data_IF_487103285525
#
_entry.id   IF_487103285525
#
_cell.length_a   1.000
_cell.length_b   1.000
_cell.length_c   1.000
_cell.angle_alpha   90.00
_cell.angle_beta   90.00
_cell.angle_gamma   90.00
#
_symmetry.space_group_name_H-M   'P 1'
#
loop_
_entity.id
_entity.type
_entity.pdbx_description
1 polymer ?
#
# COMPACT_ATOMS: atom_id res chain seq x y z
N UNK A 1 -0.21 3.25 -17.76
CA UNK A 1 -1.16 3.61 -17.70
C UNK A 1 -2.33 3.54 -16.42
N UNK A 2 -3.22 2.07 -16.43
CA UNK A 2 -3.87 1.59 -15.61
C UNK A 2 -3.37 2.01 -14.25
N UNK A 3 -1.77 1.90 -13.70
CA UNK A 3 -1.72 1.79 -12.06
C UNK A 3 -1.67 3.22 -12.23
N UNK A 4 -1.42 4.41 -13.11
CA UNK A 4 -1.38 5.96 -12.88
C UNK A 4 -2.99 6.00 -12.54
N UNK A 5 -3.66 5.55 -12.70
CA UNK A 5 -5.35 6.19 -12.72
C UNK A 5 -5.73 5.71 -11.21
N UNK A 6 -5.37 3.93 -10.79
CA UNK A 6 -6.26 3.74 -9.70
C UNK A 6 -5.00 4.23 -8.96
N UNK A 7 -3.77 5.02 -9.16
CA UNK A 7 -3.05 5.34 -7.65
C UNK A 7 -3.62 6.92 -7.49
N UNK A 8 -3.84 7.30 -8.78
CA UNK A 8 -4.55 8.56 -8.88
C UNK A 8 -5.72 8.49 -7.40
N UNK A 9 -6.94 7.40 -7.71
CA UNK A 9 -7.84 7.10 -7.28
C UNK A 9 -7.71 7.13 -5.55
N UNK A 10 -6.53 6.24 -5.38
CA UNK A 10 -5.78 6.43 -3.73
C UNK A 10 -5.64 7.49 -3.22
N UNK A 11 -4.53 8.29 -4.00
CA UNK A 11 -4.37 9.62 -3.48
C UNK A 11 -5.47 10.55 -3.15
N UNK A 12 -6.66 10.87 -4.03
CA UNK A 12 -8.38 11.52 -3.80
C UNK A 12 -9.03 10.60 -2.64
N UNK A 13 -8.19 9.45 -2.32
CA UNK A 13 -9.31 9.23 -1.48
C UNK A 13 -8.49 8.62 -0.51
N UNK A 14 -7.47 8.66 -0.14
CA UNK A 14 -6.72 7.74 1.28
C UNK A 14 -6.93 8.39 2.37
N UNK A 15 -6.95 6.99 3.06
CA UNK A 15 -7.69 7.21 4.80
C UNK A 15 -9.34 6.91 4.77
N UNK A 16 -9.89 7.28 3.62
CA UNK A 16 -10.90 6.85 3.50
C UNK A 16 -11.49 5.57 3.72
N UNK A 17 -12.00 5.02 4.82
CA UNK A 17 -12.60 3.38 4.51
C UNK A 17 -13.34 2.68 3.24
N UNK A 18 -13.95 3.34 2.93
CA UNK A 18 -14.67 2.82 1.65
C UNK A 18 -14.30 3.28 0.14
N UNK A 19 -13.90 4.60 -0.08
CA UNK A 19 -13.23 5.31 -1.08
C UNK A 19 -11.57 4.82 -1.69
N UNK A 20 -10.64 4.53 -0.86
CA UNK A 20 -9.56 3.76 -0.48
C UNK A 20 -9.72 3.04 -1.72
N UNK A 21 -8.26 2.59 -2.29
CA UNK A 21 -7.78 1.74 -3.20
C UNK A 21 -7.30 0.45 -2.96
N UNK A 22 -6.02 1.11 -2.23
CA UNK A 22 -4.69 0.21 -2.28
C UNK A 22 -4.59 0.40 -0.82
N UNK A 23 -4.41 -1.28 0.11
CA UNK A 23 -3.77 -1.28 1.07
C UNK A 23 -5.10 -0.45 2.17
N UNK A 24 -6.46 -0.59 1.93
CA UNK A 24 -7.28 -0.27 3.03
C UNK A 24 -7.83 -1.08 3.99
N UNK A 25 -7.94 -0.82 5.26
CA UNK A 25 -8.82 -2.35 6.06
C UNK A 25 -10.21 -2.93 5.60
N UNK A 26 -9.72 -3.53 5.67
CA UNK A 26 -11.10 -4.53 5.60
C UNK A 26 -11.96 -4.04 7.22
N UNK A 27 -13.12 -4.21 7.28
CA UNK A 27 -14.16 -3.96 7.90
C UNK A 27 -14.50 -5.65 8.37
N UNK A 28 -14.73 -5.70 10.22
CA UNK A 28 -14.50 -6.66 10.83
C UNK A 28 -16.11 -7.52 10.06
N UNK A 29 -17.26 -7.35 10.12
CA UNK A 29 -17.95 -8.64 8.89
C UNK A 29 -17.49 -8.72 7.76
N UNK A 30 -16.38 -8.11 7.24
CA UNK A 30 -15.88 -8.80 5.68
C UNK A 30 -14.57 -9.80 5.98
N UNK A 31 -13.88 -9.30 7.50
CA UNK A 31 -13.06 -9.99 7.78
C UNK A 31 -13.34 -10.96 7.90
N UNK A 32 -14.64 -11.46 8.88
CA UNK A 32 -15.28 -12.56 9.59
C UNK A 32 -15.01 -13.82 8.74
N UNK A 33 -15.66 -13.20 7.37
CA UNK A 33 -16.18 -13.80 6.31
C UNK A 33 -14.76 -14.57 5.02
N UNK A 34 -13.90 -13.75 6.13
CA UNK A 34 -12.18 -14.12 4.87
C UNK A 34 -12.51 -15.90 5.17
N UNK A 35 -11.94 -16.83 4.02
CA UNK A 35 -11.32 -18.00 4.58
C UNK A 35 -9.91 -18.27 5.21
N UNK A 36 -9.90 -19.08 5.73
CA UNK A 36 -8.60 -18.74 6.86
C UNK A 36 -7.14 -18.44 5.80
N UNK A 37 -7.18 -19.40 4.49
CA UNK A 37 -6.36 -19.39 3.54
C UNK A 37 -6.20 -17.99 2.99
N UNK A 38 -6.68 -17.05 3.17
CA UNK A 38 -6.94 -15.59 2.49
C UNK A 38 -6.63 -14.57 3.90
N UNK A 39 -6.62 -14.82 5.31
CA UNK A 39 -6.65 -14.56 5.82
C UNK A 39 -4.74 -14.90 6.73
N UNK A 40 -4.52 -15.97 6.22
CA UNK A 40 -2.80 -16.35 6.02
C UNK A 40 -2.18 -15.31 4.61
N UNK A 41 -3.05 -15.43 3.68
CA UNK A 41 -2.14 -14.47 2.59
C UNK A 41 -2.24 -13.15 2.73
N UNK A 42 -3.10 -12.14 3.56
CA UNK A 42 -3.04 -10.99 3.62
C UNK A 42 -2.10 -10.96 5.03
N UNK A 43 -1.95 -11.40 6.21
CA UNK A 43 -1.26 -11.24 7.49
C UNK A 43 -0.56 -12.03 8.02
N UNK A 44 0.31 -12.95 6.86
CA UNK A 44 1.57 -14.00 7.25
C UNK A 44 2.60 -13.44 5.87
N UNK A 45 4.00 -13.05 6.49
CA UNK A 45 4.92 -13.05 5.11
C UNK A 45 5.33 -14.38 5.20
N UNK A 46 5.48 -14.10 3.75
CA UNK A 46 6.07 -12.80 2.35
C UNK A 46 4.95 -13.05 2.02
N UNK A 47 3.49 -13.55 1.90
CA UNK A 47 2.49 -13.40 1.18
C UNK A 47 1.93 -12.17 0.65
N UNK A 48 2.04 -11.08 1.75
CA UNK A 48 1.09 -10.01 1.76
C UNK A 48 2.25 -9.08 0.69
N UNK A 49 3.30 -9.24 1.16
CA UNK A 49 4.29 -8.33 0.09
C UNK A 49 4.28 -9.14 -1.74
N UNK A 50 3.37 -10.09 -2.03
CA UNK A 50 3.57 -10.49 -3.27
C UNK A 50 1.74 -10.13 -3.75
N UNK A 51 0.91 -9.27 -3.21
CA UNK A 51 -0.28 -8.88 -3.43
C UNK A 51 -0.26 -8.43 -4.31
N UNK A 52 0.79 -7.36 -4.51
CA UNK A 52 0.49 -6.08 -5.96
C UNK A 52 -0.34 -7.15 -7.39
N UNK A 53 0.72 -8.23 -7.95
CA UNK A 53 -0.06 -8.83 -8.75
C UNK A 53 -1.64 -9.58 -8.32
N UNK A 54 -1.86 -10.09 -7.44
CA UNK A 54 -3.37 -10.63 -7.14
C UNK A 54 -4.13 -9.59 -7.53
N UNK A 55 -3.70 -7.85 -6.89
CA UNK A 55 -4.35 -7.08 -6.46
C UNK A 55 -4.69 -6.03 -7.90
N UNK A 56 -4.12 -6.25 -9.06
CA UNK A 56 -4.54 -5.69 -10.54
C UNK A 56 -5.25 -6.80 -10.91
N UNK A 57 -5.19 -8.30 -10.48
CA UNK A 57 -6.54 -9.23 -11.10
C UNK A 57 -7.93 -9.39 -10.37
N UNK A 58 -7.56 -9.17 -9.08
CA UNK A 58 -8.98 -8.77 -8.48
C UNK A 58 -9.56 -7.92 -7.52
N UNK A 59 -8.66 -6.62 -7.22
CA UNK A 59 -8.70 -5.79 -6.51
C UNK A 59 -8.68 -6.17 -4.93
N UNK A 60 -8.55 -5.30 -3.71
CA UNK A 60 -8.76 -5.54 -2.23
C UNK A 60 -9.83 -6.04 -1.90
N UNK A 61 -10.22 -7.11 -1.14
CA UNK A 61 -11.39 -8.06 -0.25
C UNK A 61 -12.30 -6.62 -0.06
N UNK A 62 -13.33 -6.71 -0.49
CA UNK A 62 -14.63 -5.97 -0.42
C UNK A 62 -14.86 -4.82 -1.80
N UNK A 63 -13.78 -4.74 -2.87
CA UNK A 63 -13.91 -4.39 -3.79
C UNK A 63 -13.99 -5.14 -5.52
N UNK A 64 -15.05 -4.76 -6.06
CA UNK A 64 -14.86 -6.15 -7.78
C UNK A 64 -14.22 -5.33 -8.39
N UNK A 65 -13.90 -5.88 -9.74
CA UNK A 65 -13.41 -5.66 -10.76
C UNK A 65 -11.99 -6.10 -11.05
N UNK A 66 -11.37 -5.66 -11.57
CA UNK A 66 -9.57 -5.69 -12.52
C UNK A 66 -9.32 -4.25 -13.04
N UNK A 67 -8.31 -4.38 -13.18
CA UNK A 67 -7.47 -3.86 -13.47
C UNK A 67 -7.37 -3.81 -15.08
N UNK A 68 -7.08 -5.14 -15.90
CA UNK A 68 -7.03 -5.34 -17.07
C UNK A 68 -8.39 -5.52 -17.60
N UNK A 69 -9.73 -4.83 -17.05
CA UNK A 69 -11.08 -4.90 -17.23
C UNK A 69 -11.33 -3.36 -17.69
N UNK A 70 -11.46 -2.54 -18.80
CA UNK A 70 -11.85 -1.25 -19.34
C UNK A 70 -13.09 -1.06 -18.65
N UNK A 71 -14.36 -2.15 -18.20
CA UNK A 71 -15.59 -1.84 -18.31
C UNK A 71 -15.66 -1.63 -16.17
N UNK A 72 -14.03 -1.70 -15.74
CA UNK A 72 -13.74 -2.00 -14.18
C UNK A 72 -14.71 -0.13 -13.63
N UNK A 73 -15.55 -0.52 -12.64
CA UNK A 73 -16.03 0.79 -11.93
C UNK A 73 -14.33 1.63 -11.19
N UNK A 74 -13.16 0.92 -11.41
CA UNK A 74 -11.82 1.56 -10.80
C UNK A 74 -11.76 3.07 -12.28
N UNK A 75 -12.38 2.63 -13.27
CA UNK A 75 -11.81 3.44 -14.48
C UNK A 75 -13.07 4.51 -15.15
N UNK A 76 -13.16 5.49 -15.71
CA UNK A 76 -14.03 6.64 -15.91
C UNK A 76 -14.29 6.04 -17.32
N UNK A 77 -15.31 6.64 -18.25
CA UNK A 77 -15.29 5.91 -19.94
C UNK A 77 -14.35 6.41 -20.92
N UNK A 78 -13.83 8.07 -20.12
CA UNK A 78 -12.62 8.05 -20.86
C UNK A 78 -10.91 7.69 -20.40
N UNK A 79 -11.00 6.87 -19.49
CA UNK A 79 -10.03 6.23 -19.33
C UNK A 79 -9.84 5.16 -20.02
N UNK A 80 -10.76 4.12 -20.56
CA UNK A 80 -11.08 2.86 -20.39
C UNK A 80 -10.11 2.92 -21.83
N UNK A 81 -10.03 3.52 -23.06
CA UNK A 81 -8.72 3.11 -24.20
C UNK A 81 -7.45 2.92 -23.65
N UNK A 82 -6.58 4.05 -22.42
CA UNK A 82 -5.67 3.80 -21.87
C UNK A 82 -5.59 2.53 -21.25
N UNK A 83 -6.29 1.60 -20.83
CA UNK A 83 -6.90 0.53 -19.76
C UNK A 83 -6.13 -0.66 -20.97
N UNK A 84 -6.86 -0.46 -22.19
CA UNK A 84 -6.94 -1.70 -23.41
C UNK A 84 -5.53 -1.50 -23.64
N UNK A 85 -4.77 -0.08 -23.97
CA UNK A 85 -3.74 -0.11 -24.59
C UNK A 85 -2.25 -0.92 -23.40
N UNK A 86 -2.70 -0.46 -22.18
CA UNK A 86 -2.23 -0.88 -21.31
C UNK A 86 -2.01 -2.84 -20.85
N UNK A 87 -3.13 -3.05 -20.86
CA UNK A 87 -3.28 -4.47 -21.13
C UNK A 87 -2.81 -5.25 -22.01
N UNK A 88 -3.29 -4.34 -23.16
CA UNK A 88 -2.41 -5.41 -24.75
C UNK A 88 -0.70 -4.93 -24.60
N UNK A 89 -0.18 -4.26 -24.26
CA UNK A 89 1.56 -4.04 -23.97
C UNK A 89 1.85 -4.86 -22.55
N UNK A 90 1.15 -5.07 -21.90
CA UNK A 90 1.56 -6.21 -21.17
C UNK A 90 1.54 -7.60 -20.87
N UNK A 91 0.30 -7.42 -22.12
CA UNK A 91 0.25 -9.73 -22.26
C UNK A 91 1.28 -9.54 -23.78
N UNK A 92 1.27 -8.52 -24.33
CA UNK A 92 2.77 -8.36 -25.42
C UNK A 92 3.70 -8.53 -25.02
N UNK A 93 4.02 -8.47 -23.98
CA UNK A 93 5.61 -8.54 -23.03
C UNK A 93 5.58 -9.45 -22.66
N UNK A 94 4.84 -10.21 -21.98
CA UNK A 94 4.49 -12.05 -21.70
C UNK A 94 5.05 -12.74 -22.99
N UNK A 95 4.27 -12.53 -23.77
CA UNK A 95 4.64 -13.24 -25.01
C UNK A 95 6.01 -13.16 -25.30
N UNK A 96 6.78 -11.82 -25.23
CA UNK A 96 7.82 -11.84 -25.81
C UNK A 96 9.09 -12.47 -24.90
N UNK A 97 8.30 -12.73 -23.48
CA UNK A 97 9.39 -13.19 -22.59
C UNK A 97 9.25 -14.80 -22.51
N UNK A 98 8.08 -15.42 -23.04
CA UNK A 98 7.83 -16.41 -23.36
C UNK A 98 8.52 -16.89 -24.50
N UNK A 99 8.72 -16.24 -25.60
CA UNK A 99 9.08 -15.81 -26.65
C UNK A 99 10.99 -16.34 -26.46
N UNK A 100 11.07 -15.37 -25.63
CA UNK A 100 12.55 -15.49 -25.25
C UNK A 100 13.00 -16.29 -25.05
N UNK A 101 12.17 -17.47 -23.63
CA UNK A 101 12.66 -18.51 -22.47
C UNK A 101 12.31 -19.68 -23.38
N UNK A 102 11.76 -19.89 -24.98
CA UNK A 102 11.77 -20.92 -25.99
C UNK A 102 13.34 -20.56 -26.82
N UNK A 103 13.69 -19.38 -26.85
CA UNK A 103 14.76 -19.46 -27.26
C UNK A 103 15.98 -19.85 -26.83
N UNK A 104 16.20 -18.95 -25.67
CA UNK A 104 17.37 -18.90 -24.97
C UNK A 104 17.52 -19.62 -23.92
N UNK A 105 16.13 -20.20 -23.20
CA UNK A 105 15.97 -21.03 -22.05
C UNK A 105 15.41 -20.45 -20.81
N UNK A 106 14.13 -20.93 -20.32
CA UNK A 106 14.21 -20.63 -19.05
C UNK A 106 14.76 -19.53 -18.01
N UNK A 107 16.24 -20.32 -17.55
CA UNK A 107 17.05 -20.06 -16.60
C UNK A 107 17.10 -18.33 -17.12
N UNK A 108 17.97 -17.99 -18.24
CA UNK A 108 19.03 -16.83 -18.26
C UNK A 108 17.50 -15.81 -18.16
N UNK A 109 16.15 -16.23 -18.96
CA UNK A 109 14.71 -15.31 -18.62
C UNK A 109 14.61 -15.33 -17.40
N UNK A 110 14.34 -16.02 -16.40
CA UNK A 110 13.84 -15.83 -14.92
C UNK A 110 14.92 -15.15 -13.94
N UNK A 111 16.33 -15.06 -14.49
CA UNK A 111 17.41 -14.41 -13.74
C UNK A 111 17.22 -12.79 -14.40
N UNK A 112 17.29 -12.72 -15.76
CA UNK A 112 17.34 -11.12 -16.15
C UNK A 112 15.84 -10.36 -15.82
N UNK A 113 14.79 -11.23 -15.86
CA UNK A 113 13.45 -10.84 -15.69
C UNK A 113 12.60 -10.85 -14.29
N UNK A 114 12.71 -12.38 -14.44
CA UNK A 114 11.85 -12.78 -13.33
C UNK A 114 12.39 -12.71 -11.81
N UNK A 115 13.39 -12.88 -11.29
CA UNK A 115 14.32 -12.36 -10.42
C UNK A 115 14.34 -10.92 -9.84
N UNK A 116 14.39 -9.93 -10.95
CA UNK A 116 14.00 -8.44 -10.37
C UNK A 116 12.86 -8.00 -10.51
N UNK A 117 11.70 -8.85 -10.60
CA UNK A 117 10.26 -8.64 -11.34
C UNK A 117 9.95 -8.82 -9.92
N UNK A 118 10.17 -10.29 -9.16
CA UNK A 118 9.75 -10.75 -7.70
C UNK A 118 10.17 -9.54 -6.66
N UNK A 119 11.73 -9.40 -6.84
CA UNK A 119 12.24 -8.23 -5.51
C UNK A 119 11.44 -6.97 -5.93
N UNK A 120 11.33 -6.61 -6.87
CA UNK A 120 10.61 -5.31 -7.33
C UNK A 120 8.92 -4.94 -7.03
N UNK A 121 8.42 -6.21 -7.00
CA UNK A 121 6.85 -6.75 -6.73
C UNK A 121 7.12 -6.57 -4.99
N UNK A 122 8.04 -7.26 -4.30
CA UNK A 122 7.85 -7.43 -2.70
C UNK A 122 8.54 -6.17 -1.98
N UNK A 123 9.54 -5.21 -2.60
CA UNK A 123 9.90 -4.09 -2.42
C UNK A 123 8.88 -2.67 -2.36
N UNK A 124 7.91 -2.57 -3.38
CA UNK A 124 6.58 -2.15 -3.54
C UNK A 124 5.65 -2.30 -2.52
N UNK A 125 5.53 -3.70 -2.65
CA UNK A 125 4.37 -3.94 -1.16
C UNK A 125 4.69 -3.31 -0.02
N UNK A 126 6.11 -3.66 0.24
CA UNK A 126 6.95 -3.28 1.57
C UNK A 126 6.86 -1.79 1.93
N UNK A 127 6.78 -1.28 1.04
CA UNK A 127 7.10 0.46 1.04
C UNK A 127 5.56 1.23 0.81
N UNK A 128 5.00 0.52 0.59
CA UNK A 128 3.48 0.98 -0.02
C UNK A 128 2.73 0.60 1.24
N UNK A 129 2.91 -0.31 1.66
CA UNK A 129 2.63 -0.77 3.27
C UNK A 129 3.09 -0.01 4.82
N UNK A 130 4.13 0.17 4.57
CA UNK A 130 4.61 0.70 5.91
C UNK A 130 4.50 2.32 5.60
N UNK A 131 3.86 2.68 4.52
CA UNK A 131 3.63 4.26 4.39
C UNK A 131 2.34 4.50 4.97
N UNK A 132 1.31 3.36 4.64
CA UNK A 132 -0.37 3.41 5.20
C UNK A 132 -0.40 2.73 6.76
N UNK A 133 0.81 1.93 6.95
CA UNK A 133 0.42 1.05 8.07
C UNK A 133 1.59 1.24 9.31
N UNK A 134 1.48 0.31 10.37
CA UNK A 134 2.99 -0.13 11.25
C UNK A 134 2.83 1.66 12.49
N UNK A 135 1.39 2.09 12.82
CA UNK A 135 1.45 3.19 13.48
C UNK A 135 -0.05 2.82 14.05
N UNK A 136 0.11 2.65 15.74
CA UNK A 136 -0.92 2.44 16.29
C UNK A 136 -1.87 3.24 16.13
N UNK A 137 -1.67 5.19 16.25
CA UNK A 137 -2.42 5.86 16.23
C UNK A 137 -2.86 6.65 15.29
N UNK A 138 -3.03 5.78 13.94
CA UNK A 138 -3.55 6.39 12.53
C UNK A 138 -5.07 5.83 12.22
N UNK A 139 -5.66 6.67 12.55
CA UNK A 139 -7.57 6.74 12.62
C UNK A 139 -7.81 6.32 10.77
N UNK A 140 -8.66 5.81 10.77
CA UNK A 140 -9.09 5.61 9.36
C UNK A 140 -11.07 6.50 9.48
N UNK A 141 -11.20 7.18 8.41
CA UNK A 141 -13.03 7.80 8.31
C UNK A 141 -13.56 7.43 7.78
N UNK A 142 -14.93 7.70 7.91
CA UNK A 142 -16.21 7.41 7.57
C UNK A 142 -16.83 8.73 6.96
N UNK A 143 -17.67 9.39 6.25
CA UNK A 143 -18.50 9.84 6.18
C UNK A 143 -18.07 11.27 6.24
N UNK A 144 -18.50 12.13 6.87
CA UNK A 144 -18.18 13.66 6.81
C UNK A 144 -16.95 13.74 7.53
N UNK A 145 -16.38 12.81 8.59
CA UNK A 145 -15.24 12.74 9.03
C UNK A 145 -13.78 12.49 8.22
N UNK A 146 -14.40 12.66 7.10
CA UNK A 146 -12.94 12.18 6.32
C UNK A 146 -13.00 13.49 5.63
N UNK A 147 -11.83 14.45 5.40
CA UNK A 147 -11.25 15.17 4.55
C UNK A 147 -10.26 14.83 3.74
N UNK A 148 -9.82 15.23 2.48
CA UNK A 148 -8.73 15.16 2.07
C UNK A 148 -7.08 15.12 2.98
N UNK A 149 -6.97 16.44 3.45
CA UNK A 149 -5.83 17.17 4.60
C UNK A 149 -6.00 15.79 5.66
N UNK A 150 -7.23 15.40 6.43
CA UNK A 150 -7.17 14.62 7.41
C UNK A 150 -6.75 13.21 6.67
N UNK A 151 -7.16 12.23 6.14
CA UNK A 151 -6.54 11.27 5.25
C UNK A 151 -5.26 11.56 4.83
N UNK A 152 -4.76 12.52 4.42
CA UNK A 152 -3.01 12.93 4.10
C UNK A 152 -1.91 12.95 5.55
N UNK A 153 -2.85 13.24 6.18
CA UNK A 153 -2.06 13.39 7.35
C UNK A 153 -2.07 11.34 8.61
N UNK A 154 -3.11 11.14 8.13
CA UNK A 154 -2.87 9.62 8.05
C UNK A 154 -1.29 8.63 7.65
N UNK A 155 -1.29 9.12 6.81
CA UNK A 155 0.28 8.56 6.12
C UNK A 155 1.62 8.91 6.62
N UNK A 156 2.45 7.72 6.86
CA UNK A 156 3.79 7.77 7.59
C UNK A 156 5.06 7.92 6.59
N UNK A 157 5.56 8.87 7.20
CA UNK A 157 6.76 9.20 6.49
C UNK A 157 7.29 7.57 7.21
N UNK A 158 9.10 7.12 6.35
CA UNK A 158 9.71 6.68 6.34
C UNK A 158 11.13 6.72 6.35
N UNK A 159 12.33 6.49 7.06
CA UNK A 159 13.58 6.94 6.57
C UNK A 159 13.94 5.22 6.41
N UNK A 160 14.55 5.04 4.94
CA UNK A 160 14.96 4.14 4.30
C UNK A 160 16.49 4.01 4.14
N UNK A 161 17.11 4.94 5.07
CA UNK A 161 18.45 4.69 5.08
C UNK A 161 19.38 5.21 4.15
N UNK A 162 20.10 4.01 3.40
CA UNK A 162 20.80 4.35 1.84
C UNK A 162 19.63 4.48 0.89
N UNK A 163 18.58 3.72 0.89
CA UNK A 163 17.83 3.43 -0.13
C UNK A 163 16.35 4.51 -0.48
N UNK A 164 16.59 5.34 0.67
CA UNK A 164 16.17 7.04 -0.11
C UNK A 164 16.26 7.23 -1.33
N UNK A 165 17.67 7.83 -1.74
CA UNK A 165 18.25 7.77 -2.94
C UNK A 165 17.65 7.08 -4.28
N UNK A 166 17.98 5.39 -4.20
CA UNK A 166 16.85 4.75 -5.20
C UNK A 166 15.90 4.37 -5.73
N UNK A 167 15.20 5.37 -4.52
CA UNK A 167 13.59 4.77 -4.99
C UNK A 167 13.05 6.55 -4.69
N UNK A 168 13.64 7.40 -4.93
CA UNK A 168 13.13 9.07 -5.05
C UNK A 168 12.65 9.21 -4.00
N UNK A 169 13.31 9.29 -2.91
CA UNK A 169 13.00 9.67 -1.69
C UNK A 169 11.15 9.72 -0.95
N UNK A 170 10.72 8.53 -1.64
CA UNK A 170 9.51 8.40 -1.39
C UNK A 170 8.95 8.14 0.25
N UNK A 171 10.21 8.28 0.94
CA UNK A 171 9.92 8.10 2.31
C UNK A 171 9.31 9.51 2.91
N UNK A 172 9.14 10.52 2.33
CA UNK A 172 8.47 11.57 2.57
C UNK A 172 7.08 11.55 1.89
N UNK A 173 6.34 10.44 2.25
CA UNK A 173 5.10 10.50 1.64
C UNK A 173 3.78 11.25 2.42
N UNK A 174 3.97 11.93 3.08
CA UNK A 174 2.91 12.65 3.76
C UNK A 174 3.19 13.46 2.75
N UNK A 175 3.92 14.62 2.19
CA UNK A 175 3.88 15.34 1.18
C UNK A 175 3.53 14.99 0.08
N UNK A 176 4.01 14.10 -0.29
CA UNK A 176 3.64 12.94 -2.03
C UNK A 176 2.11 13.08 -1.68
N UNK A 177 1.46 12.74 -0.38
CA UNK A 177 -0.47 12.72 -0.35
C UNK A 177 -0.72 13.88 -0.29
N UNK A 178 -0.49 14.85 0.02
CA UNK A 178 -1.01 16.02 0.59
C UNK A 178 -1.16 16.78 -0.84
N UNK A 179 0.65 16.79 -1.70
CA UNK A 179 0.81 17.49 -2.87
C UNK A 179 1.23 16.46 -3.99
N UNK A 180 0.60 15.54 -4.47
CA UNK A 180 0.70 14.81 -5.45
C UNK A 180 1.27 15.49 -6.41
N UNK A 181 1.26 16.72 -6.86
CA UNK A 181 1.16 17.47 -8.39
C UNK A 181 3.17 18.13 -7.92
N UNK A 182 3.81 18.15 -6.98
CA UNK A 182 5.08 18.31 -6.08
C UNK A 182 5.75 17.11 -6.96
N UNK A 183 7.07 17.45 -7.84
CA UNK A 183 7.68 16.23 -8.27
C UNK A 183 8.78 15.41 -7.14
N UNK A 184 8.98 14.58 -7.43
CA UNK A 184 9.96 13.50 -6.67
C UNK A 184 11.22 14.11 -5.98
N UNK A 185 12.09 14.63 -6.93
CA UNK A 185 13.29 15.80 -6.32
C UNK A 185 12.97 16.97 -6.00
N UNK A 186 11.48 17.29 -5.73
CA UNK A 186 11.48 18.89 -4.58
C UNK A 186 10.84 17.69 -3.64
N UNK A 187 10.64 16.59 -3.20
CA UNK A 187 9.66 16.61 -1.88
C UNK A 187 10.40 16.36 -0.08
N UNK A 188 11.49 16.25 -0.81
CA UNK A 188 12.84 16.55 0.63
C UNK A 188 12.64 18.50 0.98
N UNK A 189 12.49 19.07 -0.10
CA UNK A 189 12.39 19.99 0.31
C UNK A 189 11.42 21.12 0.84
N UNK A 190 9.78 20.02 0.11
CA UNK A 190 8.67 20.55 0.59
C UNK A 190 8.88 20.02 2.11
N UNK A 191 8.93 18.90 2.21
CA UNK A 191 8.89 18.20 3.56
C UNK A 191 9.41 19.21 4.53
N UNK A 192 10.55 19.50 3.70
CA UNK A 192 10.99 20.49 5.10
C UNK A 192 10.70 21.37 5.58
N UNK A 193 9.88 22.37 4.62
CA UNK A 193 8.98 23.57 5.01
C UNK A 193 8.15 23.35 5.37
N UNK A 194 7.33 21.96 5.15
CA UNK A 194 6.07 22.00 5.63
C UNK A 194 5.94 21.36 6.75
N UNK A 195 7.28 20.66 7.90
CA UNK A 195 7.02 20.47 8.64
C UNK A 195 6.77 21.45 9.99
N UNK A 196 7.41 22.32 10.10
CA UNK A 196 6.90 23.13 10.84
C UNK A 196 5.25 24.23 10.76
N UNK A 197 4.59 23.77 9.60
CA UNK A 197 3.51 24.15 9.27
C UNK A 197 2.53 22.89 9.76
N UNK A 198 2.75 21.91 9.59
CA UNK A 198 2.03 20.85 9.74
C UNK A 198 2.10 20.24 11.98
N UNK A 199 3.24 20.88 12.54
CA UNK A 199 3.90 21.01 13.56
C UNK A 199 2.97 19.69 14.29
N UNK A 200 2.14 19.67 15.66
CA UNK A 200 1.60 18.37 15.69
C UNK A 200 0.98 17.37 15.28
N UNK A 201 1.03 17.64 14.09
CA UNK A 201 0.70 16.43 13.22
C UNK A 201 1.16 15.47 12.20
N UNK A 202 2.38 16.41 12.39
CA UNK A 202 3.70 15.64 11.83
C UNK A 202 4.36 14.50 12.34
N UNK A 203 4.47 13.54 11.96
CA UNK A 203 4.91 12.26 12.72
C UNK A 203 6.42 12.19 12.01
N UNK A 204 7.53 12.66 13.41
CA UNK A 204 9.07 12.48 12.58
C UNK A 204 9.51 11.22 12.52
N UNK A 205 10.00 10.30 11.17
CA UNK A 205 10.35 9.05 10.72
C UNK A 205 10.98 8.87 11.80
N UNK A 206 11.21 7.47 12.27
CA UNK A 206 12.92 7.08 13.29
C UNK A 206 13.89 6.86 11.78
N UNK A 207 15.09 7.39 12.33
CA UNK A 207 15.72 7.11 11.52
C UNK A 207 16.98 5.48 11.41
N UNK A 208 17.07 5.59 9.87
CA UNK A 208 17.66 4.35 9.76
C UNK A 208 18.94 4.27 9.89
N UNK A 209 19.56 3.33 10.13
CA UNK A 209 21.30 2.82 9.67
C UNK A 209 21.31 3.05 8.14
N UNK A 210 22.58 2.52 7.35
CA UNK A 210 22.88 2.28 6.58
C UNK A 210 21.85 1.84 5.83
N UNK A 211 21.08 0.47 6.44
CA UNK A 211 20.24 0.13 5.75
C UNK A 211 18.44 -0.32 7.14
N UNK A 212 17.60 -0.03 6.74
CA UNK A 212 16.15 0.16 7.54
C UNK A 212 15.57 -0.80 8.39
N UNK A 213 16.84 -1.42 9.12
CA UNK A 213 16.09 -2.57 9.76
C UNK A 213 14.96 -2.64 10.73
N UNK A 214 14.73 -1.45 11.35
CA UNK A 214 13.51 -0.91 12.32
C UNK A 214 12.37 -1.49 11.78
N UNK A 215 12.35 -1.50 10.27
CA UNK A 215 10.79 -1.21 9.33
C UNK A 215 10.49 -2.28 9.52
N UNK A 216 11.60 -3.73 9.26
CA UNK A 216 10.89 -5.33 9.07
C UNK A 216 10.09 -5.15 10.60
N UNK A 217 11.00 -4.58 11.62
CA UNK A 217 9.96 -4.86 13.03
C UNK A 217 8.85 -4.48 12.90
N UNK A 218 8.82 -3.24 12.18
CA UNK A 218 7.46 -2.57 11.94
C UNK A 218 6.60 -3.36 11.39
N UNK A 219 6.70 -3.47 10.20
CA UNK A 219 5.72 -4.71 9.35
C UNK A 219 5.61 -5.70 10.09
N UNK A 220 6.33 -6.59 10.66
CA UNK A 220 5.85 -7.46 11.67
C UNK A 220 4.71 -7.69 12.58
N UNK A 221 5.13 -6.52 13.37
CA UNK A 221 4.25 -6.18 14.41
C UNK A 221 2.96 -5.45 14.10
N UNK A 222 3.08 -4.60 12.72
CA UNK A 222 1.96 -4.69 12.27
C UNK A 222 1.16 -5.26 11.60
N UNK A 223 1.64 -6.60 10.75
CA UNK A 223 0.88 -7.56 10.18
C UNK A 223 -0.02 -8.95 11.41
N UNK A 224 0.63 -8.22 12.76
CA UNK A 224 0.24 -9.23 14.15
C UNK A 224 -1.00 -8.51 14.38
N UNK A 225 -1.06 -7.07 14.50
CA UNK A 225 -1.67 -6.65 15.28
C UNK A 225 -3.17 -5.58 14.46
N UNK A 226 -2.73 -5.36 13.39
CA UNK A 226 -3.34 -4.91 12.24
C UNK A 226 -4.61 -5.86 11.41
N UNK A 227 -5.44 -6.10 11.75
CA UNK A 227 -6.39 -6.63 11.49
C UNK A 227 -7.72 -6.63 10.86
N UNK A 228 -8.48 -5.90 10.89
CA UNK A 228 -9.60 -5.44 10.74
C UNK A 228 -9.99 -3.89 11.27
N UNK A 229 -11.11 -2.94 11.29
CA UNK A 229 -11.65 -2.16 11.66
C UNK A 229 -13.45 -2.19 12.38
N UNK A 230 -13.73 -1.87 13.32
CA UNK A 230 -15.31 -1.82 13.66
C UNK A 230 -16.09 -1.46 12.15
N UNK A 231 -17.12 -1.75 12.45
CA UNK A 231 -17.93 -1.92 11.48
C UNK A 231 -19.03 -0.41 11.65
N UNK A 232 -19.01 0.00 13.12
CA UNK A 232 -19.36 1.30 13.56
C UNK A 232 -18.56 2.30 13.68
N UNK A 233 -19.14 3.31 13.87
CA UNK A 233 -18.35 4.63 14.00
C UNK A 233 -17.93 5.31 12.92
N UNK A 234 -17.64 6.97 12.94
CA UNK A 234 -16.62 7.95 11.79
C UNK A 234 -15.37 7.65 11.56
N UNK A 235 -15.13 7.72 12.84
CA UNK A 235 -13.13 7.55 13.19
C UNK A 235 -12.58 6.18 13.56
N UNK A 236 -12.21 5.14 13.33
CA UNK A 236 -12.22 4.24 13.78
C UNK A 236 -10.48 3.75 13.63
N UNK A 237 -10.03 2.31 13.98
CA UNK A 237 -8.90 2.20 14.35
C UNK A 237 -8.31 0.92 13.83
N UNK A 238 -6.94 0.28 13.54
CA UNK A 238 -7.10 -0.90 13.42
C UNK A 238 -7.26 -1.60 14.93
N UNK A 239 -8.01 -3.07 14.58
CA UNK A 239 -8.34 -4.29 15.71
C UNK A 239 -7.46 -4.98 15.59
N UNK A 240 -6.99 -5.74 16.48
CA UNK A 240 -6.10 -7.35 16.67
C UNK A 240 -7.79 -8.94 16.35
N UNK A 241 -6.98 -9.03 15.66
CA UNK A 241 -7.90 -10.48 16.11
C UNK A 241 -6.96 -11.60 16.97
N UNK A 242 -7.21 -11.99 17.99
CA UNK A 242 -6.39 -12.48 19.34
C UNK A 242 -5.79 -14.38 18.71
N UNK A 243 -7.12 -15.07 17.56
CA UNK A 243 -6.63 -15.87 16.63
C UNK A 243 -5.26 -16.15 16.30
N UNK A 244 -5.58 -14.96 15.26
CA UNK A 244 -4.23 -14.94 14.33
C UNK A 244 -2.78 -14.51 15.22
N UNK A 245 -2.54 -13.54 15.86
CA UNK A 245 -1.70 -13.08 16.84
C UNK A 245 -0.90 -14.01 18.14
N UNK A 246 -1.76 -14.86 18.24
CA UNK A 246 -1.12 -16.15 19.25
C UNK A 246 -1.52 -15.24 21.04
N UNK A 247 -2.22 -16.06 21.66
CA UNK A 247 -2.27 -15.38 22.99
C UNK A 247 -0.84 -15.01 23.76
N UNK A 248 -0.98 -14.02 24.49
CA UNK A 248 -0.32 -13.18 24.93
C UNK A 248 0.26 -12.00 24.33
N UNK A 249 0.02 -10.83 23.48
CA UNK A 249 0.22 -9.67 23.96
C UNK A 249 -0.81 -8.42 24.23
N UNK A 250 -0.43 -8.48 25.55
CA UNK A 250 -0.66 -7.20 26.03
C UNK A 250 0.12 -6.08 26.20
N UNK A 251 -0.59 -5.28 25.10
CA UNK A 251 -0.34 -3.91 24.60
C UNK A 251 -0.75 -3.09 25.43
N UNK A 252 0.03 -2.85 26.56
CA UNK A 252 0.06 -1.77 27.46
C UNK A 252 -0.41 -0.36 26.97
N UNK A 253 -1.98 0.25 27.91
CA UNK A 253 -2.27 1.53 27.96
C UNK A 253 -3.03 2.04 26.41
N UNK A 254 -3.88 2.00 26.45
CA UNK A 254 -4.88 2.83 26.11
C UNK A 254 -5.91 3.55 27.47
N UNK A 255 -5.85 3.84 28.02
CA UNK A 255 -6.60 4.91 29.32
C UNK A 255 -6.63 5.50 28.42
N UNK A 256 -7.90 6.31 28.05
CA UNK A 256 -8.61 7.59 27.91
C UNK A 256 -8.68 7.99 27.07
#
# INVERSE_FOLDING_TARGET
MKKRISHRTHHQNHGHIEKDESWHPITEKVYQKLEPRTKTLRFSVPFPLLAFPVYLWYRSPGKEGSHFNPSSDLFTPKERRDVIISTTCWFTMIALLIGMACVFGLVPVLKLYGVPYIVNVMWLDLVTYLHHHGHQDLPWYRGEEWSYLRGGLTTVDRDYGWINNIHHDIGTHVIHHLFPQIPHYHLVEATKAARPVLGRYYREPEKSGPLPMHLITVLLKSLRVDHFVSDVGDVVFYQTDPSLSGDKWTGTDKQK
#
